data_IF_806252160660
#
_entry.id   IF_806252160660
#
_cell.length_a   1.000
_cell.length_b   1.000
_cell.length_c   1.000
_cell.angle_alpha   90.00
_cell.angle_beta   90.00
_cell.angle_gamma   90.00
#
_symmetry.space_group_name_H-M   'P 1'
#
loop_
_entity.id
_entity.type
_entity.pdbx_description
1 polymer ?
#
# COMPACT_ATOMS: atom_id res chain seq x y z
N UNK A 1 -14.29 -7.22 4.78
CA UNK A 1 -12.90 -6.12 4.18
C UNK A 1 -11.76 -6.87 5.38
N UNK A 2 -10.45 -6.66 4.52
CA UNK A 2 -9.38 -7.61 5.47
C UNK A 2 -8.57 -6.26 5.70
N UNK A 3 -7.82 -6.23 6.92
CA UNK A 3 -7.12 -4.66 7.17
C UNK A 3 -5.66 -5.42 7.18
N UNK A 4 -5.00 -4.31 7.00
CA UNK A 4 -3.44 -4.30 6.57
C UNK A 4 -2.55 -3.07 7.07
N UNK A 5 -1.29 -3.47 7.51
CA UNK A 5 -0.55 -2.11 8.00
C UNK A 5 0.65 -2.76 7.51
N UNK A 6 0.90 -1.69 6.54
CA UNK A 6 2.45 -1.40 6.06
C UNK A 6 3.29 -0.49 6.00
N UNK A 7 4.30 -0.13 5.73
CA UNK A 7 5.46 0.61 5.39
C UNK A 7 5.86 0.66 3.74
N UNK A 8 5.79 1.87 3.11
CA UNK A 8 5.63 1.78 1.74
C UNK A 8 7.35 1.99 1.34
N UNK A 9 7.71 0.86 0.85
CA UNK A 9 9.18 0.68 0.49
C UNK A 9 9.33 1.65 -0.92
N UNK A 10 8.44 0.79 -2.07
CA UNK A 10 8.32 1.55 -3.13
C UNK A 10 6.91 1.92 -4.05
N UNK A 11 7.26 2.97 -4.63
CA UNK A 11 5.81 3.20 -5.58
C UNK A 11 6.11 3.06 -6.76
N UNK A 12 5.76 1.98 -7.88
CA UNK A 12 6.09 1.47 -9.04
C UNK A 12 5.33 2.32 -10.26
N UNK A 13 4.15 2.77 -9.66
CA UNK A 13 3.39 3.78 -10.65
C UNK A 13 2.34 4.30 -9.63
N UNK A 14 2.34 5.80 -10.09
CA UNK A 14 1.33 6.80 -9.98
C UNK A 14 0.63 7.57 -10.73
N UNK A 15 -0.75 7.60 -10.93
CA UNK A 15 -1.18 8.40 -11.90
C UNK A 15 -1.60 9.36 -11.27
N UNK A 16 -1.08 10.76 -11.39
CA UNK A 16 -1.39 12.06 -10.91
C UNK A 16 -3.03 12.55 -11.33
N UNK A 17 -3.07 11.79 -11.83
CA UNK A 17 -4.96 12.47 -12.75
C UNK A 17 -6.10 12.06 -11.54
N UNK A 18 -6.39 10.37 -11.44
CA UNK A 18 -6.76 10.16 -10.59
C UNK A 18 -6.59 9.55 -9.58
N UNK A 19 -4.99 9.78 -8.86
CA UNK A 19 -4.74 9.26 -7.99
C UNK A 19 -4.36 7.95 -7.93
N UNK A 20 -4.36 6.60 -8.95
CA UNK A 20 -4.44 5.18 -8.58
C UNK A 20 -2.66 5.43 -8.25
N UNK A 21 -2.69 4.23 -7.34
CA UNK A 21 -1.28 3.93 -7.09
C UNK A 21 -0.48 2.70 -7.23
N UNK A 22 0.51 2.33 -7.74
CA UNK A 22 0.92 0.77 -7.16
C UNK A 22 2.40 0.92 -6.06
N UNK A 23 1.85 -0.02 -5.24
CA UNK A 23 3.37 0.22 -4.33
C UNK A 23 3.61 -1.03 -3.87
N UNK A 24 4.92 -1.08 -3.54
CA UNK A 24 5.88 -2.18 -2.60
C UNK A 24 5.40 -2.04 -1.85
N UNK A 25 4.93 -2.82 -0.43
CA UNK A 25 4.87 -2.62 0.72
C UNK A 25 5.77 -3.69 1.29
N UNK A 26 6.26 -3.17 3.01
CA UNK A 26 6.93 -4.24 3.83
C UNK A 26 5.23 -4.44 5.18
N UNK A 27 5.39 -5.48 4.96
CA UNK A 27 3.87 -6.07 5.54
C UNK A 27 4.73 -7.26 7.16
N UNK A 28 4.54 -6.52 8.21
CA UNK A 28 4.75 -7.72 9.31
C UNK A 28 5.02 -9.01 8.65
N UNK A 29 5.47 -9.99 9.00
CA UNK A 29 5.30 -11.67 8.86
C UNK A 29 5.20 -11.79 7.50
N UNK A 30 5.63 -11.14 6.50
CA UNK A 30 5.38 -11.31 5.21
C UNK A 30 7.22 -10.76 4.47
N UNK A 31 7.55 -12.06 4.16
CA UNK A 31 9.28 -12.65 4.07
C UNK A 31 9.21 -10.94 2.57
N UNK A 32 8.18 -11.02 1.79
CA UNK A 32 8.14 -10.62 0.57
C UNK A 32 7.38 -9.34 0.51
N UNK A 33 7.97 -7.93 -0.32
CA UNK A 33 6.98 -6.90 -0.40
C UNK A 33 5.65 -7.44 -0.84
N UNK A 34 4.67 -6.81 -0.23
CA UNK A 34 3.11 -6.78 -0.20
C UNK A 34 2.97 -5.50 -1.65
N UNK A 35 2.56 -6.40 -2.97
CA UNK A 35 2.16 -5.38 -3.78
C UNK A 35 0.32 -4.65 -3.45
N UNK A 36 0.36 -3.48 -3.31
CA UNK A 36 -0.91 -2.82 -2.67
C UNK A 36 -1.34 -1.76 -4.28
N UNK A 37 -2.46 -1.69 -4.43
CA UNK A 37 -3.03 -1.17 -5.72
C UNK A 37 -4.24 -0.35 -4.97
N UNK A 38 -4.48 0.84 -5.11
CA UNK A 38 -5.32 1.60 -5.05
C UNK A 38 -5.29 3.06 -5.51
N UNK A 39 -6.43 3.86 -4.84
CA UNK A 39 -6.50 5.52 -5.00
C UNK A 39 -5.89 6.11 -3.57
N UNK A 40 -4.56 6.14 -3.97
CA UNK A 40 -3.96 6.60 -2.96
C UNK A 40 -3.13 8.03 -3.19
N UNK A 41 -3.34 9.07 -2.93
CA UNK A 41 -2.90 10.22 -3.86
C UNK A 41 -1.91 10.87 -2.72
N UNK A 42 -0.82 11.32 -2.79
CA UNK A 42 0.07 11.69 -1.60
C UNK A 42 0.68 10.70 -1.16
N UNK A 43 0.93 9.65 -1.52
CA UNK A 43 1.68 8.45 -0.62
C UNK A 43 3.49 8.89 -1.20
N UNK A 44 3.86 8.38 -0.31
CA UNK A 44 5.49 8.63 -0.07
C UNK A 44 6.00 7.18 0.25
N UNK A 45 6.99 7.08 -0.41
CA UNK A 45 8.31 5.99 0.47
C UNK A 45 8.70 6.36 1.86
N UNK A 46 8.50 5.59 2.73
CA UNK A 46 8.39 5.56 4.21
C UNK A 46 7.28 6.31 4.92
N UNK A 47 6.03 5.76 4.40
CA UNK A 47 4.47 6.57 5.20
C UNK A 47 4.49 5.20 5.18
N UNK A 48 3.87 5.09 6.65
CA UNK A 48 3.33 3.94 7.24
C UNK A 48 1.67 4.14 7.04
N UNK A 49 0.89 2.78 6.56
CA UNK A 49 -0.29 2.98 6.13
C UNK A 49 -1.06 1.89 6.61
N UNK A 50 -2.34 2.41 7.03
CA UNK A 50 -3.87 1.44 7.65
C UNK A 50 -4.38 0.77 6.29
N UNK A 51 -4.86 -0.13 6.20
CA UNK A 51 -5.61 -0.55 4.89
C UNK A 51 -6.26 -1.43 5.34
N UNK A 52 -7.68 -1.26 4.50
CA UNK A 52 -8.32 -1.54 4.24
C UNK A 52 -9.28 -2.08 2.79
N UNK A 53 -9.41 -3.20 2.75
CA UNK A 53 -9.69 -4.09 1.21
C UNK A 53 -9.91 -5.26 1.35
N UNK A 54 -9.59 -5.55 0.13
CA UNK A 54 -9.30 -6.92 -0.40
C UNK A 54 -8.32 -7.86 -1.19
N UNK A 55 -7.93 -8.92 -0.95
CA UNK A 55 -6.84 -10.06 -1.48
C UNK A 55 -7.25 -10.04 -2.75
N UNK A 56 -6.29 -9.94 -3.99
CA UNK A 56 -6.78 -10.64 -5.45
C UNK A 56 -6.02 -10.94 -5.87
N UNK A 57 -6.29 -11.78 -7.14
CA UNK A 57 -5.19 -12.20 -7.77
C UNK A 57 -4.84 -12.00 -9.06
N UNK A 58 -3.90 -11.55 -9.21
CA UNK A 58 -3.57 -10.59 -11.20
C UNK A 58 -3.10 -12.02 -11.74
N UNK A 59 -3.61 -12.39 -12.85
CA UNK A 59 -3.28 -13.10 -13.31
C UNK A 59 -1.57 -12.99 -13.89
N UNK A 60 -1.04 -11.43 -14.36
CA UNK A 60 0.28 -11.43 -14.53
C UNK A 60 1.17 -11.28 -13.21
N UNK A 61 0.88 -10.45 -12.21
CA UNK A 61 1.35 -9.98 -11.29
C UNK A 61 1.41 -10.67 -10.03
N UNK A 62 0.76 -11.76 -9.91
CA UNK A 62 0.33 -12.44 -8.62
C UNK A 62 -0.42 -11.91 -7.64
N UNK A 63 -0.90 -12.00 -6.59
CA UNK A 63 -1.08 -11.44 -5.48
C UNK A 63 -1.29 -9.69 -5.09
N UNK A 64 -2.44 -8.88 -4.95
CA UNK A 64 -2.29 -7.96 -4.69
C UNK A 64 -3.68 -7.52 -3.55
N UNK A 65 -3.27 -6.58 -3.03
CA UNK A 65 -4.15 -5.86 -1.67
C UNK A 65 -4.38 -4.49 -2.62
N UNK A 66 -5.67 -5.10 -2.66
CA UNK A 66 -6.60 -4.03 -3.70
C UNK A 66 -7.41 -2.88 -2.07
N UNK A 67 -7.06 -1.63 -2.08
CA UNK A 67 -7.50 -0.76 -0.91
C UNK A 67 -8.34 0.07 -1.27
N UNK A 68 -9.57 -0.34 -0.19
CA UNK A 68 -10.72 0.60 -0.60
C UNK A 68 -10.43 1.55 0.27
N UNK A 69 -9.80 1.59 1.98
CA UNK A 69 -10.15 2.89 2.52
C UNK A 69 -8.40 2.48 2.92
N UNK A 70 -7.56 3.71 3.18
CA UNK A 70 -6.09 4.10 3.57
C UNK A 70 -6.45 5.12 4.21
N UNK A 71 -5.27 5.15 5.34
CA UNK A 71 -4.87 6.12 6.49
C UNK A 71 -3.65 6.38 6.77
N UNK A 72 -2.76 7.33 6.52
CA UNK A 72 -1.51 7.26 6.47
C UNK A 72 -1.73 7.61 8.33
N UNK A 73 -0.44 6.90 8.74
CA UNK A 73 -0.07 7.31 10.06
C UNK A 73 1.48 7.36 9.97
N UNK A 74 1.94 8.81 10.60
CA UNK A 74 3.01 9.17 10.40
C UNK A 74 4.06 8.25 11.31
N UNK A 75 5.18 7.91 11.10
CA UNK A 75 6.13 7.36 12.14
C UNK A 75 5.94 7.74 13.63
N UNK A 76 6.29 7.37 14.73
CA UNK A 76 6.07 8.43 16.25
C UNK A 76 7.70 8.85 15.35
N UNK A 77 7.89 9.94 15.60
CA UNK A 77 9.18 10.86 16.07
C UNK A 77 9.18 11.95 16.89
N UNK A 78 10.36 11.49 17.85
CA UNK A 78 10.69 11.94 18.61
C UNK A 78 11.28 12.71 18.40
N UNK A 79 11.24 14.04 19.04
CA UNK A 79 12.50 14.70 19.18
C UNK A 79 12.67 14.85 20.75
#
# INVERSE_FOLDING_TARGET
MEHLRCVVERITYQNEENGYTVLKCAVKNYSDLVTVVGTMPDTHVGSVLSLEGFWKMDAKYGRQFCVERFEETLPATVY
#
